data_IF_196560740283
#
_entry.id   IF_196560740283
#
_cell.length_a   1.000
_cell.length_b   1.000
_cell.length_c   1.000
_cell.angle_alpha   90.00
_cell.angle_beta   90.00
_cell.angle_gamma   90.00
#
_symmetry.space_group_name_H-M   'P 1'
#
loop_
_entity.id
_entity.type
_entity.pdbx_description
1 polymer ?
#
# COMPACT_ATOMS: atom_id res chain seq x y z
N UNK A 1 -12.10 -15.12 -8.04
CA UNK A 1 -12.04 -13.67 -8.27
C UNK A 1 -11.56 -13.00 -7.00
N UNK A 2 -12.54 -13.14 -5.69
CA UNK A 2 -12.40 -12.17 -4.58
C UNK A 2 -11.18 -12.44 -3.85
N UNK A 3 -10.52 -13.84 -3.86
CA UNK A 3 -9.40 -14.54 -3.37
C UNK A 3 -8.32 -14.00 -3.76
N UNK A 4 -8.34 -13.69 -4.89
CA UNK A 4 -7.11 -13.20 -5.86
C UNK A 4 -7.08 -11.70 -5.86
N UNK A 5 -8.12 -11.22 -6.22
CA UNK A 5 -8.10 -9.45 -5.74
C UNK A 5 -7.51 -9.47 -4.26
N UNK A 6 -7.97 -10.11 -3.04
CA UNK A 6 -7.87 -9.79 -2.04
C UNK A 6 -6.13 -10.15 -1.64
N UNK A 7 -5.98 -11.23 -2.02
CA UNK A 7 -4.25 -11.31 -1.67
C UNK A 7 -3.66 -10.32 -2.53
N UNK A 8 -3.66 -10.11 -3.98
CA UNK A 8 -2.97 -9.06 -4.47
C UNK A 8 -3.24 -7.61 -3.46
N UNK A 9 -4.25 -7.07 -3.26
CA UNK A 9 -4.36 -5.69 -2.47
C UNK A 9 -3.49 -6.06 -1.48
N UNK A 10 -3.65 -7.53 -0.64
CA UNK A 10 -2.27 -7.46 1.04
C UNK A 10 -1.41 -7.26 0.79
N UNK A 11 -0.82 -7.81 -0.91
CA UNK A 11 0.61 -7.89 -0.53
C UNK A 11 0.95 -6.00 -1.06
N UNK A 12 0.50 -5.48 -1.09
CA UNK A 12 0.85 -4.36 -1.18
C UNK A 12 0.84 -3.37 0.14
N UNK A 13 -0.44 -3.26 0.57
CA UNK A 13 -0.86 -2.70 1.56
C UNK A 13 0.07 -2.82 2.72
N UNK A 14 0.39 -4.65 3.11
CA UNK A 14 1.31 -4.39 4.02
C UNK A 14 2.43 -3.82 3.90
N UNK A 15 3.06 -3.90 2.57
CA UNK A 15 4.13 -3.76 2.63
C UNK A 15 4.34 -1.88 3.39
N UNK A 16 3.38 -1.11 2.67
CA UNK A 16 3.36 0.16 3.00
C UNK A 16 2.55 0.54 4.19
N UNK A 17 2.07 -0.44 5.32
CA UNK A 17 1.92 0.00 6.34
C UNK A 17 3.16 -0.44 7.10
N UNK A 18 3.72 -1.17 6.45
CA UNK A 18 4.97 -1.66 7.58
C UNK A 18 5.95 -0.82 7.64
N UNK A 19 6.36 -0.59 6.36
CA UNK A 19 7.27 1.27 5.89
C UNK A 19 6.38 2.01 7.22
N UNK A 20 4.81 2.61 6.94
CA UNK A 20 4.87 3.57 7.49
C UNK A 20 4.94 3.71 9.12
N UNK A 21 4.63 2.32 9.36
CA UNK A 21 4.69 1.72 11.04
C UNK A 21 6.53 1.93 11.11
N UNK A 22 7.51 1.59 10.37
CA UNK A 22 8.97 1.77 10.82
C UNK A 22 8.86 3.46 11.04
N UNK A 23 8.66 4.35 10.22
CA UNK A 23 8.78 5.67 10.41
C UNK A 23 7.92 6.20 11.64
N UNK A 24 6.76 5.70 11.56
CA UNK A 24 6.54 6.19 12.89
C UNK A 24 6.81 5.86 14.34
N UNK A 25 7.37 4.50 14.54
CA UNK A 25 8.04 4.46 15.40
C UNK A 25 9.68 4.77 15.52
N UNK A 26 10.15 5.65 14.64
CA UNK A 26 10.67 6.60 15.14
C UNK A 26 10.83 7.91 15.23
N UNK A 27 10.07 8.33 14.87
CA UNK A 27 9.63 9.90 14.69
C UNK A 27 8.01 10.14 15.26
N UNK A 28 7.15 9.08 15.89
CA UNK A 28 6.03 9.54 16.64
C UNK A 28 5.23 10.33 15.79
N UNK A 29 5.51 10.82 14.74
CA UNK A 29 4.56 11.92 13.96
C UNK A 29 3.62 10.96 12.76
N UNK A 30 2.11 11.02 12.91
CA UNK A 30 1.30 9.88 12.07
C UNK A 30 1.36 10.78 10.54
N UNK A 31 1.62 11.65 10.62
CA UNK A 31 1.29 12.69 9.23
C UNK A 31 2.57 12.46 8.07
N UNK A 32 3.91 12.72 8.85
CA UNK A 32 4.77 11.94 8.34
C UNK A 32 5.41 11.09 8.30
N UNK A 33 5.09 10.25 9.17
CA UNK A 33 5.13 8.75 8.72
C UNK A 33 4.29 8.22 7.37
N UNK A 34 3.39 8.82 7.41
CA UNK A 34 2.41 8.63 6.17
C UNK A 34 2.58 8.95 4.73
N UNK A 35 3.29 10.11 4.91
CA UNK A 35 3.76 10.63 3.60
C UNK A 35 5.19 10.60 3.22
N UNK A 36 6.19 9.69 4.19
CA UNK A 36 7.53 9.24 4.07
C UNK A 36 7.27 8.10 3.54
N UNK A 37 6.50 6.80 3.90
CA UNK A 37 5.79 5.55 3.86
C UNK A 37 5.24 5.72 2.57
N UNK A 38 4.63 6.66 2.22
CA UNK A 38 4.12 6.55 0.88
C UNK A 38 5.26 7.02 -0.33
N UNK A 39 5.80 7.82 -0.08
CA UNK A 39 7.16 7.89 -0.82
C UNK A 39 8.27 7.28 -1.07
N UNK A 40 8.75 6.14 -0.04
CA UNK A 40 9.27 5.50 -0.08
C UNK A 40 9.25 4.19 -0.72
N UNK A 41 7.58 3.71 -1.04
CA UNK A 41 7.11 2.55 -1.34
C UNK A 41 6.47 2.59 -3.01
N UNK A 42 6.16 4.06 -3.28
CA UNK A 42 5.84 4.67 -4.73
C UNK A 42 6.56 3.69 -5.84
N UNK A 43 8.00 3.47 -5.98
CA UNK A 43 8.56 3.30 -7.20
C UNK A 43 8.37 1.67 -7.05
N UNK A 44 8.73 1.41 -6.23
CA UNK A 44 8.16 -0.87 -5.93
C UNK A 44 7.32 -0.75 -6.54
N UNK A 45 5.96 -0.19 -5.86
CA UNK A 45 4.73 -0.59 -6.41
C UNK A 45 4.36 0.27 -7.52
N UNK A 46 4.32 1.07 -8.32
CA UNK A 46 4.19 1.43 -9.19
C UNK A 46 5.26 0.60 -10.71
N UNK A 47 6.12 0.12 -9.98
CA UNK A 47 7.23 -1.01 -11.06
C UNK A 47 5.97 -2.49 -10.94
N UNK A 48 5.64 -2.71 -9.37
CA UNK A 48 4.93 -4.37 -9.90
C UNK A 48 3.24 -4.11 -10.41
N UNK A 49 2.84 -2.84 -10.42
CA UNK A 49 1.62 -2.80 -10.74
C UNK A 49 1.38 -2.61 -12.17
N UNK A 50 2.34 -2.24 -12.74
CA UNK A 50 2.98 -2.28 -14.48
C UNK A 50 2.98 -3.39 -14.79
N UNK A 51 4.04 -4.35 -14.34
CA UNK A 51 4.13 -5.67 -14.58
C UNK A 51 2.78 -6.44 -14.43
N UNK A 52 2.47 -6.42 -13.36
CA UNK A 52 1.02 -7.02 -13.29
C UNK A 52 -0.66 -6.17 -14.56
N UNK A 53 -0.63 -5.32 -15.41
CA UNK A 53 -1.38 -4.65 -15.93
C UNK A 53 -0.75 -5.27 -17.71
N UNK A 54 0.63 -5.52 -17.86
CA UNK A 54 1.38 -5.72 -18.63
C UNK A 54 0.59 -7.54 -18.87
N UNK A 55 0.90 -8.21 -17.67
CA UNK A 55 0.50 -9.63 -17.75
C UNK A 55 -0.90 -10.32 -18.17
N UNK A 56 -1.48 -9.38 -17.16
CA UNK A 56 -3.31 -9.64 -16.96
C UNK A 56 -3.90 -8.69 -18.86
N UNK A 57 -2.63 -7.96 -19.59
CA UNK A 57 -3.15 -7.27 -20.36
C UNK A 57 -2.77 -8.56 -21.48
N UNK A 58 -1.88 -9.28 -21.84
CA UNK A 58 -1.86 -10.08 -22.17
C UNK A 58 -3.26 -10.90 -22.87
N UNK A 59 -3.67 -11.49 -21.77
CA UNK A 59 -5.31 -12.12 -21.67
C UNK A 59 -6.39 -11.52 -21.95
N UNK A 60 -5.99 -10.08 -22.68
CA UNK A 60 -7.27 -9.57 -23.04
C UNK A 60 -7.34 -10.10 -24.81
N UNK A 61 -5.95 -10.60 -25.08
CA UNK A 61 -5.60 -11.01 -26.49
C UNK A 61 -6.27 -12.45 -26.56
N UNK A 62 -6.68 -13.15 -26.04
CA UNK A 62 -6.79 -14.27 -25.79
C UNK A 62 -8.56 -14.62 -26.59
N UNK A 63 -8.67 -15.87 -27.36
CA UNK A 63 -10.16 -16.08 -28.19
C UNK A 63 -11.22 -16.57 -27.03
N UNK A 64 -10.98 -16.30 -25.62
CA UNK A 64 -11.75 -16.78 -24.40
C UNK A 64 -12.66 -16.03 -24.06
N UNK A 65 -13.55 -15.48 -23.94
CA UNK A 65 -14.44 -14.48 -23.95
C UNK A 65 -14.25 -14.64 -21.66
N UNK A 66 -14.26 -15.58 -21.93
CA UNK A 66 -13.96 -15.86 -20.02
C UNK A 66 -12.66 -15.65 -19.48
N UNK A 67 -11.84 -15.66 -20.48
CA UNK A 67 -10.63 -15.47 -19.82
C UNK A 67 -10.30 -13.94 -19.99
N UNK A 68 -10.54 -13.38 -20.90
CA UNK A 68 -10.79 -12.05 -21.39
C UNK A 68 -11.40 -11.01 -20.37
N UNK A 69 -12.67 -11.26 -19.82
CA UNK A 69 -13.33 -10.57 -18.68
C UNK A 69 -12.34 -10.54 -17.61
N UNK A 70 -11.89 -11.76 -16.99
CA UNK A 70 -11.31 -12.23 -16.00
C UNK A 70 -9.67 -11.26 -16.00
N UNK A 71 -9.20 -10.86 -16.91
CA UNK A 71 -7.86 -10.55 -17.35
C UNK A 71 -8.47 -9.23 -17.25
N UNK A 72 -9.05 -8.71 -18.02
CA UNK A 72 -9.57 -7.09 -17.98
C UNK A 72 -10.13 -6.88 -16.69
N UNK A 73 -10.94 -7.70 -16.09
CA UNK A 73 -11.38 -7.55 -14.80
C UNK A 73 -9.99 -7.47 -13.24
N UNK A 74 -9.23 -8.01 -13.91
CA UNK A 74 -7.91 -8.20 -12.91
C UNK A 74 -6.76 -6.74 -13.11
N UNK A 75 -6.71 -6.60 -14.26
CA UNK A 75 -5.96 -5.29 -15.32
C UNK A 75 -7.32 -4.12 -14.00
N UNK A 76 -8.01 -3.88 -14.58
CA UNK A 76 -8.54 -2.79 -14.05
C UNK A 76 -8.52 -2.49 -12.19
N UNK A 77 -8.80 -3.71 -11.64
CA UNK A 77 -8.62 -3.77 -9.59
C UNK A 77 -7.19 -3.60 -9.70
N UNK A 78 -6.00 -3.69 -10.20
CA UNK A 78 -5.06 -3.37 -10.01
C UNK A 78 -4.38 -2.28 -10.02
N UNK A 79 -5.17 -1.56 -11.42
CA UNK A 79 -5.20 -0.30 -11.58
C UNK A 79 -5.71 0.74 -10.80
N UNK A 80 -7.26 0.52 -10.22
CA UNK A 80 -7.77 1.07 -9.18
C UNK A 80 -6.73 1.18 -8.16
N UNK A 81 -6.51 0.16 -7.07
CA UNK A 81 -5.48 -0.30 -6.26
C UNK A 81 -4.24 0.13 -5.95
N UNK A 82 -4.06 0.36 -7.17
CA UNK A 82 -2.25 1.10 -7.01
C UNK A 82 -2.32 2.77 -6.81
N UNK A 83 -3.68 2.99 -7.60
CA UNK A 83 -3.86 4.31 -7.56
C UNK A 83 -4.74 4.94 -6.90
N UNK A 84 -6.22 4.98 -6.69
CA UNK A 84 -7.16 5.26 -5.91
C UNK A 84 -7.32 4.77 -4.67
N UNK A 85 -6.84 3.38 -4.25
CA UNK A 85 -6.85 2.54 -2.75
C UNK A 85 -5.82 3.95 -2.27
N UNK A 86 -4.31 3.47 -2.70
CA UNK A 86 -3.12 4.15 -2.19
C UNK A 86 -3.13 5.06 -2.27
N UNK A 87 -3.17 5.84 -3.13
CA UNK A 87 -2.80 7.49 -2.95
C UNK A 87 -4.29 8.47 -2.13
N UNK A 88 -5.14 7.73 -2.24
CA UNK A 88 -6.53 8.55 -1.06
C UNK A 88 -7.03 7.87 -0.68
N UNK A 89 -7.31 6.59 -0.87
CA UNK A 89 -8.25 6.19 0.55
C UNK A 89 -7.43 5.86 1.60
N UNK A 90 -6.07 4.85 1.41
CA UNK A 90 -4.70 5.00 2.65
C UNK A 90 -4.06 6.20 3.25
N UNK A 91 -3.67 7.22 2.52
CA UNK A 91 -3.21 8.25 3.17
C UNK A 91 -4.63 9.27 4.15
N UNK A 92 -5.86 9.18 3.37
CA UNK A 92 -7.20 9.48 4.34
C UNK A 92 -7.77 8.69 5.39
N UNK A 93 -7.54 7.49 5.19
CA UNK A 93 -7.87 6.27 6.37
C UNK A 93 -7.15 6.68 7.70
N UNK A 94 -5.60 6.93 7.31
CA UNK A 94 -4.25 6.86 7.92
C UNK A 94 -4.63 8.40 8.98
N UNK A 95 -5.10 9.38 7.86
CA UNK A 95 -4.79 10.83 9.13
C UNK A 95 -6.44 10.85 9.54
N UNK A 96 -7.52 10.14 9.13
CA UNK A 96 -8.65 9.93 10.39
C UNK A 96 -8.56 9.01 11.41
N UNK A 97 -8.48 8.04 11.00
CA UNK A 97 -7.28 6.98 12.03
C UNK A 97 -6.36 7.48 13.68
N UNK A 98 -5.85 8.62 12.86
CA UNK A 98 -5.08 9.31 14.23
C UNK A 98 -4.12 8.17 14.50
N UNK A 99 -4.56 8.57 16.11
CA UNK A 99 -3.65 7.52 16.92
C UNK A 99 -4.15 6.34 16.92
N UNK A 100 -5.78 5.86 16.83
CA UNK A 100 -5.98 4.66 17.03
C UNK A 100 -5.45 3.59 15.63
N UNK A 101 -5.14 4.17 15.15
CA UNK A 101 -4.12 3.36 13.74
C UNK A 101 -3.08 2.53 14.39
N UNK A 102 -2.53 3.14 15.72
CA UNK A 102 -1.52 2.28 16.18
C UNK A 102 -2.19 1.42 17.71
N UNK A 103 -3.08 1.28 17.64
CA UNK A 103 -3.32 0.18 18.97
C UNK A 103 -3.25 -1.10 18.59
N UNK A 104 -2.83 -1.77 19.44
CA UNK A 104 -2.14 -1.60 20.94
C UNK A 104 -1.03 -0.95 21.18
N UNK A 105 -0.28 -0.97 19.82
CA UNK A 105 1.42 -0.67 19.95
C UNK A 105 1.99 0.40 19.60
N UNK A 106 1.48 1.43 20.60
CA UNK A 106 2.58 2.65 20.79
C UNK A 106 3.51 2.59 21.67
N UNK A 107 4.81 1.74 20.75
CA UNK A 107 5.80 1.79 21.89
C UNK A 107 6.63 3.44 21.69
N UNK A 108 6.35 4.32 23.02
CA UNK A 108 6.86 5.35 23.13
C UNK A 108 8.03 5.36 22.68
N UNK A 109 8.29 6.75 21.36
CA UNK A 109 9.87 7.30 21.00
C UNK A 109 11.13 6.88 22.15
N UNK A 110 12.38 6.12 21.97
CA UNK A 110 13.09 6.59 22.64
C UNK A 110 13.48 7.62 22.48
N UNK A 111 13.34 8.01 23.13
CA UNK A 111 14.09 9.45 23.62
C UNK A 111 15.66 9.34 23.96
N UNK A 112 16.88 9.07 23.14
CA UNK A 112 17.97 8.68 23.02
C UNK A 112 18.60 10.60 23.93
N UNK A 113 19.05 10.11 24.53
CA UNK A 113 18.77 11.27 26.15
C UNK A 113 20.63 11.74 25.75
N UNK A 114 21.06 12.62 24.45
CA UNK A 114 22.29 13.11 24.01
C UNK A 114 22.54 14.02 25.35
N UNK A 115 23.13 13.86 26.02
CA UNK A 115 23.79 14.95 26.67
C UNK A 115 23.97 14.30 28.10
N UNK A 116 25.06 13.62 28.71
CA UNK A 116 25.92 13.65 29.75
C UNK A 116 27.65 13.09 29.51
N UNK A 117 27.80 14.52 28.90
CA UNK A 117 29.32 14.71 28.92
C UNK A 117 30.00 15.60 29.85
#
# INVERSE_FOLDING_TARGET
>A
MFAIVFGLSMDYEVFLLTRVKEVFDKTGRNDHATMEGLSATASTITSAALIMILVFGTFAFTRVLAVQLIGFGLAAAVLLDATLIRMVLVPAIMHIAGRWNWWPGVRAPKLEREGDG
#
